data_IF_348897873472
#
_entry.id   IF_348897873472
#
_cell.length_a   1.000
_cell.length_b   1.000
_cell.length_c   1.000
_cell.angle_alpha   90.00
_cell.angle_beta   90.00
_cell.angle_gamma   90.00
#
_symmetry.space_group_name_H-M   'P 1'
#
loop_
_entity.id
_entity.type
_entity.pdbx_description
1 polymer ?
#
# COMPACT_ATOMS: atom_id res chain seq x y z
N UNK A 1 -27.52 -3.69 26.39
CA UNK A 1 -26.33 -4.15 26.73
C UNK A 1 -27.17 -3.68 28.39
N UNK A 2 -26.38 -5.08 29.14
CA UNK A 2 -26.73 -5.43 30.78
C UNK A 2 -25.98 -4.54 31.37
N UNK A 3 -25.89 -3.53 32.71
CA UNK A 3 -24.65 -3.21 33.48
C UNK A 3 -23.47 -3.46 33.63
N UNK A 4 -23.08 -5.16 33.69
CA UNK A 4 -22.31 -5.74 33.88
C UNK A 4 -21.67 -5.93 32.08
N UNK A 5 -22.27 -6.22 31.40
CA UNK A 5 -21.81 -5.76 29.99
C UNK A 5 -21.25 -4.62 29.56
N UNK A 6 -21.63 -3.50 30.19
CA UNK A 6 -21.00 -2.16 30.09
C UNK A 6 -20.06 -1.70 30.77
N UNK A 7 -20.20 -2.45 32.03
CA UNK A 7 -18.89 -2.67 32.70
C UNK A 7 -17.48 -3.30 32.63
N UNK A 8 -17.73 -4.21 31.84
CA UNK A 8 -16.96 -5.26 30.69
C UNK A 8 -16.37 -4.51 29.69
N UNK A 9 -17.51 -3.67 29.17
CA UNK A 9 -16.36 -3.18 28.12
C UNK A 9 -15.97 -1.93 28.39
N UNK A 10 -16.20 -1.09 29.69
CA UNK A 10 -15.08 -0.07 29.93
C UNK A 10 -14.34 -0.71 30.74
N UNK A 11 -13.89 -1.63 31.50
CA UNK A 11 -12.89 -2.44 31.64
C UNK A 11 -12.23 -2.52 30.81
N UNK A 12 -12.24 -3.48 29.75
CA UNK A 12 -11.45 -3.56 28.43
C UNK A 12 -11.27 -2.76 27.79
N UNK A 13 -11.33 -1.35 27.51
CA UNK A 13 -11.24 -0.25 26.75
C UNK A 13 -9.76 0.54 28.29
N UNK A 14 -10.09 -0.03 29.41
CA UNK A 14 -9.19 0.65 30.11
C UNK A 14 -7.40 -0.09 30.10
N UNK A 15 -7.66 -1.68 30.17
CA UNK A 15 -6.43 -2.10 29.46
C UNK A 15 -5.66 -1.53 28.58
N UNK A 16 -4.37 -1.34 29.02
CA UNK A 16 -3.09 -0.30 28.23
C UNK A 16 -2.72 -0.93 27.27
N UNK A 17 -2.47 -1.02 25.81
CA UNK A 17 -1.16 -2.04 25.30
C UNK A 17 -0.08 -0.96 25.82
N UNK A 18 1.06 -1.80 25.95
CA UNK A 18 2.08 -1.32 26.07
C UNK A 18 3.16 -0.63 24.89
N UNK A 19 2.98 -0.91 23.88
CA UNK A 19 3.15 -0.68 22.51
C UNK A 19 3.81 0.56 22.73
N UNK A 20 2.52 1.93 23.85
CA UNK A 20 3.51 3.36 23.96
C UNK A 20 4.46 3.46 24.21
N UNK A 21 4.93 2.59 25.49
CA UNK A 21 5.93 2.40 26.47
C UNK A 21 7.28 1.92 25.53
N UNK A 22 6.91 0.75 24.78
CA UNK A 22 7.59 0.13 23.86
C UNK A 22 8.70 1.24 23.28
N UNK A 23 7.39 1.60 22.13
CA UNK A 23 7.81 2.67 21.10
C UNK A 23 8.39 3.73 21.36
N UNK A 24 7.92 4.47 22.41
CA UNK A 24 8.65 5.85 22.76
C UNK A 24 8.59 5.88 23.75
N UNK A 25 8.96 5.36 25.32
CA UNK A 25 9.81 5.78 27.06
C UNK A 25 10.83 5.14 26.59
N UNK A 26 11.34 3.72 25.62
CA UNK A 26 12.01 2.93 24.85
C UNK A 26 13.62 3.80 24.92
N UNK A 27 13.33 5.27 23.90
CA UNK A 27 14.58 5.93 23.73
C UNK A 27 14.87 6.88 24.77
N UNK A 28 14.66 6.63 25.86
CA UNK A 28 15.12 7.91 27.31
C UNK A 28 15.96 6.36 28.45
N UNK A 29 15.60 7.22 29.35
CA UNK A 29 16.74 6.75 30.49
C UNK A 29 15.88 4.75 30.95
N UNK A 30 16.24 3.76 30.22
CA UNK A 30 16.29 2.64 30.79
C UNK A 30 15.58 2.18 32.00
N UNK A 31 16.09 2.97 33.41
CA UNK A 31 15.35 2.70 34.08
C UNK A 31 13.98 3.02 34.80
N UNK A 32 13.87 4.20 34.04
CA UNK A 32 12.81 5.57 33.92
C UNK A 32 11.80 4.74 32.92
N UNK A 33 11.98 3.84 32.12
CA UNK A 33 11.25 3.16 31.02
C UNK A 33 10.61 1.34 32.24
N UNK A 34 11.93 1.06 32.64
CA UNK A 34 11.17 -0.36 33.31
C UNK A 34 10.31 0.13 34.80
N UNK A 35 10.59 1.65 34.55
CA UNK A 35 9.55 1.70 36.67
C UNK A 35 8.34 2.24 35.42
N UNK A 36 7.85 2.45 34.25
CA UNK A 36 7.17 3.04 33.90
C UNK A 36 6.21 2.02 33.34
N UNK A 37 6.45 0.70 32.96
CA UNK A 37 6.27 -0.82 32.48
C UNK A 37 5.87 -1.56 33.31
N UNK A 38 6.51 -1.28 34.69
CA UNK A 38 6.31 -2.36 35.88
C UNK A 38 4.77 -1.82 36.26
N UNK A 39 4.59 -0.29 36.32
CA UNK A 39 3.84 0.17 36.88
C UNK A 39 2.34 0.26 36.45
N UNK A 40 2.29 0.03 34.68
CA UNK A 40 1.37 0.08 34.08
C UNK A 40 0.86 -1.38 34.12
N UNK A 41 2.07 -2.30 33.75
CA UNK A 41 1.76 -3.85 34.16
C UNK A 41 0.83 -4.07 35.35
N UNK A 42 1.30 -3.69 36.59
CA UNK A 42 0.91 -3.48 37.25
C UNK A 42 -0.83 -2.99 37.64
N UNK A 43 -1.23 -1.96 37.04
CA UNK A 43 -2.15 -1.52 36.60
C UNK A 43 -2.89 -2.28 36.29
N UNK A 44 -2.47 -2.87 34.97
CA UNK A 44 -3.22 -3.75 33.82
C UNK A 44 -3.69 -5.04 34.78
N UNK A 45 -2.75 -5.56 35.99
CA UNK A 45 -3.50 -6.74 36.54
C UNK A 45 -4.56 -6.29 37.04
N UNK A 46 -4.70 -5.13 37.82
CA UNK A 46 -5.19 -5.09 39.13
C UNK A 46 -6.87 -4.98 37.69
N UNK A 47 -6.60 -4.21 36.51
CA UNK A 47 -7.81 -4.31 35.97
C UNK A 47 -9.04 -5.65 35.25
N UNK A 48 -7.12 -6.56 34.57
CA UNK A 48 -7.86 -7.94 34.62
C UNK A 48 -8.47 -8.50 35.43
N UNK A 49 -8.10 -8.38 37.02
CA UNK A 49 -8.78 -9.31 37.87
C UNK A 49 -9.93 -8.85 38.20
N UNK A 50 -10.35 -7.13 37.96
CA UNK A 50 -11.75 -7.04 37.87
C UNK A 50 -12.70 -7.43 36.38
N UNK A 51 -11.56 -7.90 35.59
CA UNK A 51 -12.24 -8.67 34.31
C UNK A 51 -12.79 -9.91 34.51
N UNK A 52 -11.60 -10.56 34.66
CA UNK A 52 -12.11 -12.30 35.37
C UNK A 52 -12.84 -12.01 36.57
N UNK A 53 -13.35 -11.42 37.67
CA UNK A 53 -14.45 -11.58 38.72
C UNK A 53 -15.58 -11.37 37.85
N UNK A 54 -15.79 -10.15 36.58
CA UNK A 54 -17.36 -9.81 36.01
C UNK A 54 -17.21 -11.33 35.06
N UNK A 55 -16.23 -11.94 34.27
CA UNK A 55 -16.46 -13.11 33.61
C UNK A 55 -16.93 -14.36 34.16
N UNK A 56 -16.35 -14.32 35.47
CA UNK A 56 -16.53 -15.84 36.25
C UNK A 56 -18.21 -15.61 36.85
N UNK A 57 -18.82 -14.01 36.62
CA UNK A 57 -20.66 -14.18 36.62
C UNK A 57 -21.36 -14.74 35.83
N UNK A 58 -20.60 -15.66 35.13
CA UNK A 58 -21.03 -15.85 33.53
C UNK A 58 -21.59 -14.49 32.23
N UNK A 59 -21.72 -13.52 32.55
CA UNK A 59 -21.41 -12.70 31.58
C UNK A 59 -21.36 -12.94 30.41
N UNK A 60 -22.17 -13.29 29.14
CA UNK A 60 -22.04 -13.49 28.00
C UNK A 60 -20.67 -12.39 27.10
N UNK A 61 -20.46 -13.10 25.99
CA UNK A 61 -19.25 -12.37 25.57
C UNK A 61 -19.83 -12.02 24.02
N UNK A 62 -20.89 -12.50 23.81
CA UNK A 62 -21.77 -12.37 22.54
C UNK A 62 -22.07 -11.11 22.13
N UNK A 63 -22.58 -9.99 23.09
CA UNK A 63 -23.15 -8.79 22.75
C UNK A 63 -22.06 -7.65 21.81
N UNK A 64 -22.60 -6.68 21.86
CA UNK A 64 -21.65 -5.50 20.95
C UNK A 64 -21.76 -4.49 21.31
N UNK A 65 -21.05 -3.40 21.40
CA UNK A 65 -21.07 -1.80 22.08
C UNK A 65 -21.84 -0.88 21.01
N UNK A 66 -21.61 0.01 21.48
CA UNK A 66 -22.42 0.95 20.33
C UNK A 66 -21.78 1.46 19.28
N UNK A 67 -20.64 0.73 19.05
CA UNK A 67 -19.69 0.98 17.96
C UNK A 67 -19.50 -0.19 17.24
N UNK A 68 -20.40 -1.97 17.55
CA UNK A 68 -21.09 -2.93 16.82
C UNK A 68 -19.48 -3.61 17.50
N UNK A 69 -18.58 -3.52 18.38
CA UNK A 69 -17.52 -4.52 19.05
C UNK A 69 -18.04 -5.23 19.93
N UNK A 70 -17.53 -6.59 19.77
CA UNK A 70 -17.66 -7.45 20.48
C UNK A 70 -16.48 -7.48 21.78
N UNK A 71 -16.44 -7.97 22.38
CA UNK A 71 -15.07 -8.12 23.41
C UNK A 71 -14.15 -8.65 23.26
N UNK A 72 -13.93 -9.49 22.41
CA UNK A 72 -13.11 -9.98 21.95
C UNK A 72 -12.27 -8.86 20.57
N UNK A 73 -13.76 -8.27 20.11
CA UNK A 73 -12.88 -7.27 18.86
C UNK A 73 -12.37 -6.43 20.05
N UNK A 74 -12.49 -5.58 21.00
CA UNK A 74 -12.21 -4.77 22.07
C UNK A 74 -10.86 -5.03 22.15
N UNK A 75 -10.75 -6.28 22.53
CA UNK A 75 -9.02 -6.70 22.78
C UNK A 75 -8.37 -6.66 21.78
N UNK A 76 -8.94 -7.30 20.25
CA UNK A 76 -8.11 -7.40 19.47
C UNK A 76 -7.71 -5.88 19.02
N UNK A 77 -8.35 -4.67 18.67
CA UNK A 77 -8.01 -3.53 18.83
C UNK A 77 -6.89 -2.60 19.59
N UNK A 78 -6.96 -3.58 20.76
CA UNK A 78 -6.00 -2.98 21.64
C UNK A 78 -4.53 -3.31 21.77
N UNK A 79 -4.55 -4.15 20.73
CA UNK A 79 -3.29 -5.06 20.40
C UNK A 79 -3.01 -5.89 21.78
N UNK A 80 -4.28 -6.41 22.52
CA UNK A 80 -3.18 -7.13 23.72
C UNK A 80 -3.87 -8.88 23.62
N UNK A 81 -2.84 -9.02 23.22
CA UNK A 81 -2.89 -10.84 23.06
C UNK A 81 -3.34 -11.37 24.92
N UNK A 82 -2.94 -10.88 25.96
CA UNK A 82 -3.38 -11.08 27.63
C UNK A 82 -4.82 -11.07 27.33
N UNK A 83 -5.94 -9.71 26.79
CA UNK A 83 -6.96 -9.81 27.00
C UNK A 83 -7.79 -11.40 25.87
N UNK A 84 -7.20 -11.33 24.58
CA UNK A 84 -7.61 -11.98 23.55
C UNK A 84 -7.79 -13.63 24.33
N UNK A 85 -6.50 -13.71 25.08
CA UNK A 85 -6.43 -15.07 26.06
C UNK A 85 -7.24 -15.23 26.95
N UNK A 86 -7.73 -14.46 27.97
CA UNK A 86 -8.55 -14.50 28.84
C UNK A 86 -9.72 -14.38 28.14
N UNK A 87 -10.51 -13.77 27.21
CA UNK A 87 -11.93 -14.09 26.73
C UNK A 87 -11.95 -15.52 26.08
N UNK A 88 -10.65 -16.04 25.43
CA UNK A 88 -10.99 -17.43 25.03
C UNK A 88 -11.26 -18.36 26.47
N UNK A 89 -10.23 -18.05 27.06
CA UNK A 89 -10.96 -19.02 28.39
C UNK A 89 -11.84 -18.78 29.50
N UNK A 90 -12.90 -18.06 29.00
CA UNK A 90 -14.15 -17.57 29.48
C UNK A 90 -15.12 -17.82 27.85
N UNK A 91 -14.78 -18.63 26.83
CA UNK A 91 -15.38 -19.24 25.94
C UNK A 91 -15.45 -18.33 24.70
N UNK A 92 -15.36 -17.32 24.23
CA UNK A 92 -14.75 -16.27 23.41
C UNK A 92 -14.16 -17.03 21.85
N UNK A 93 -15.09 -17.22 21.22
CA UNK A 93 -14.76 -17.70 19.45
C UNK A 93 -13.51 -17.09 18.82
N UNK A 94 -12.56 -17.59 18.91
CA UNK A 94 -11.08 -16.52 17.92
C UNK A 94 -11.86 -16.73 16.44
N UNK A 95 -12.56 -17.49 15.94
CA UNK A 95 -12.66 -17.88 14.95
C UNK A 95 -14.18 -16.97 14.07
N UNK A 96 -14.89 -16.73 15.39
CA UNK A 96 -16.29 -15.87 14.90
C UNK A 96 -16.20 -14.29 14.30
N UNK A 97 -16.60 -14.65 12.91
CA UNK A 97 -16.61 -13.62 12.27
C UNK A 97 -17.90 -12.41 12.72
N UNK A 98 -17.43 -11.22 12.73
CA UNK A 98 -18.62 -10.30 13.43
C UNK A 98 -18.69 -9.02 11.84
N UNK A 99 -19.77 -9.05 11.46
CA UNK A 99 -20.09 -8.53 10.13
C UNK A 99 -19.23 -9.27 9.24
N UNK A 100 -18.50 -8.05 8.45
CA UNK A 100 -17.35 -8.82 7.31
C UNK A 100 -16.48 -9.58 7.77
N UNK A 101 -15.74 -9.57 8.80
CA UNK A 101 -14.44 -9.43 9.38
C UNK A 101 -14.05 -10.37 10.18
N UNK A 102 -12.92 -11.04 10.08
CA UNK A 102 -12.49 -12.14 11.40
C UNK A 102 -11.69 -11.67 12.33
N UNK A 103 -11.45 -11.69 13.59
CA UNK A 103 -10.44 -11.34 14.53
C UNK A 103 -9.24 -10.84 13.84
N UNK A 104 -8.74 -12.14 12.72
CA UNK A 104 -7.13 -11.99 12.08
C UNK A 104 -7.45 -10.57 11.13
N UNK A 105 -8.54 -10.26 10.33
CA UNK A 105 -8.73 -9.09 9.52
C UNK A 105 -8.86 -8.03 10.38
N UNK A 106 -9.66 -7.69 11.52
CA UNK A 106 -9.40 -6.93 12.25
C UNK A 106 -8.18 -6.35 13.31
N UNK A 107 -7.37 -7.31 13.34
CA UNK A 107 -6.15 -6.78 14.37
C UNK A 107 -5.30 -6.62 12.72
N UNK A 108 -5.63 -7.31 11.78
CA UNK A 108 -4.65 -5.93 10.36
C UNK A 108 -4.94 -5.21 10.20
N UNK A 109 -6.42 -4.63 10.23
CA UNK A 109 -6.79 -3.40 10.12
C UNK A 109 -6.65 -2.21 11.24
N UNK A 110 -6.23 -2.53 12.53
CA UNK A 110 -6.44 -1.78 13.45
C UNK A 110 -4.21 -1.55 13.43
N UNK A 111 -3.72 -2.64 13.03
CA UNK A 111 -2.16 -2.29 13.27
C UNK A 111 -1.81 -3.21 14.30
N UNK A 112 -2.56 -4.04 14.80
CA UNK A 112 -2.59 -5.22 15.97
C UNK A 112 -1.97 -6.67 15.81
N UNK A 113 -0.17 -5.74 15.53
CA UNK A 113 0.67 -6.85 15.33
C UNK A 113 1.03 -8.07 16.23
N UNK A 114 0.54 -7.76 17.37
CA UNK A 114 1.10 -9.33 18.21
C UNK A 114 0.10 -9.88 17.95
N UNK A 115 -1.24 -9.09 18.10
CA UNK A 115 -2.55 -9.87 17.84
C UNK A 115 -2.29 -11.05 16.57
N UNK A 116 -1.91 -9.92 15.40
CA UNK A 116 -1.92 -10.72 14.03
C UNK A 116 -0.84 -12.07 14.38
N UNK A 117 0.43 -12.01 14.80
CA UNK A 117 0.86 -12.97 15.61
C UNK A 117 0.19 -14.30 16.23
N UNK A 118 0.05 -14.19 17.26
CA UNK A 118 -0.94 -14.57 17.94
C UNK A 118 -2.35 -15.51 17.16
N UNK A 119 -2.80 -14.55 16.51
CA UNK A 119 -4.00 -15.55 16.03
C UNK A 119 -3.78 -16.28 14.85
N UNK A 120 -2.07 -16.37 14.13
CA UNK A 120 -1.47 -17.25 13.51
C UNK A 120 -1.19 -18.27 14.28
N UNK A 121 -0.45 -18.47 15.36
CA UNK A 121 0.26 -19.30 16.24
C UNK A 121 -1.18 -19.86 16.64
N UNK A 122 -2.53 -19.60 17.09
CA UNK A 122 -3.33 -20.26 17.05
C UNK A 122 -4.55 -21.03 16.23
N UNK A 123 -3.55 -20.62 14.90
CA UNK A 123 -3.59 -21.87 13.29
C UNK A 123 -4.59 -20.97 12.62
N UNK A 124 -5.28 -19.77 13.10
CA UNK A 124 -5.95 -18.91 11.97
C UNK A 124 -4.80 -18.07 10.50
N UNK A 125 -5.49 -18.89 9.17
CA UNK A 125 -4.88 -18.61 8.18
C UNK A 125 -4.79 -17.52 7.80
N UNK A 126 -3.80 -16.92 8.02
CA UNK A 126 -3.20 -15.69 7.18
C UNK A 126 -3.46 -14.90 5.64
N UNK A 127 -3.86 -16.08 5.01
CA UNK A 127 -4.66 -16.04 3.75
C UNK A 127 -6.16 -16.36 3.26
N UNK A 128 -6.61 -16.20 4.76
CA UNK A 128 -8.47 -16.21 4.89
C UNK A 128 -8.86 -15.31 4.67
N UNK A 129 -9.84 -15.31 3.45
CA UNK A 129 -10.86 -14.45 3.08
C UNK A 129 -11.78 -14.44 4.24
N UNK A 130 -12.23 -12.57 4.53
CA UNK A 130 -13.31 -12.28 5.00
C UNK A 130 -14.43 -12.47 4.37
N UNK A 131 -15.74 -12.75 4.76
CA UNK A 131 -17.04 -12.87 4.15
C UNK A 131 -16.99 -11.57 2.81
N UNK A 132 -16.12 -10.47 2.88
CA UNK A 132 -16.16 -9.67 2.05
C UNK A 132 -15.13 -9.74 1.01
N UNK A 133 -14.67 -10.49 0.61
CA UNK A 133 -13.72 -11.75 -0.38
C UNK A 133 -12.29 -10.49 0.24
N UNK A 134 -12.53 -9.82 0.60
CA UNK A 134 -10.82 -9.30 1.23
C UNK A 134 -9.97 -10.39 2.18
N UNK A 135 -8.58 -10.46 1.64
CA UNK A 135 -7.57 -10.91 2.40
C UNK A 135 -7.02 -10.10 3.43
N UNK A 136 -6.40 -10.62 4.50
CA UNK A 136 -5.91 -9.92 5.63
C UNK A 136 -4.62 -9.25 5.68
N UNK A 137 -3.90 -9.37 4.33
CA UNK A 137 -2.49 -8.82 3.65
C UNK A 137 -3.25 -6.96 3.07
N UNK A 138 -4.24 -7.90 2.53
CA UNK A 138 -5.35 -5.98 1.47
C UNK A 138 -6.06 -5.67 2.58
N UNK A 139 -6.35 -6.00 3.86
CA UNK A 139 -7.05 -4.85 4.78
C UNK A 139 -5.78 -4.39 5.19
N UNK A 140 -4.85 -4.88 6.08
CA UNK A 140 -4.05 -4.24 6.05
C UNK A 140 -2.85 -3.29 5.36
N UNK A 141 -2.90 -3.41 4.48
CA UNK A 141 -2.64 -2.40 3.36
C UNK A 141 -3.35 -1.05 2.98
N UNK A 142 -5.30 -1.62 2.79
CA UNK A 142 -6.16 -0.23 2.74
C UNK A 142 -6.06 0.46 4.32
N UNK A 143 -5.52 0.18 5.55
CA UNK A 143 -5.44 0.65 6.50
C UNK A 143 -4.29 1.62 6.61
N UNK A 144 -4.58 2.78 7.28
CA UNK A 144 -3.83 4.42 7.78
C UNK A 144 -3.22 3.74 8.99
N UNK A 145 -3.90 2.97 9.66
CA UNK A 145 -3.49 2.17 11.14
C UNK A 145 -2.05 0.89 11.31
N UNK A 146 -2.43 0.48 10.27
CA UNK A 146 -1.62 -0.78 10.41
C UNK A 146 -0.31 -0.67 9.62
N UNK A 147 0.48 0.39 9.99
CA UNK A 147 2.37 0.47 9.18
C UNK A 147 2.96 -0.98 9.11
N UNK A 148 3.20 -1.44 10.34
CA UNK A 148 4.23 -2.38 10.47
C UNK A 148 3.35 -3.57 10.29
N UNK A 149 2.29 -4.06 10.10
CA UNK A 149 1.31 -5.14 9.72
C UNK A 149 1.66 -6.08 8.00
N UNK A 150 1.53 -5.02 7.35
CA UNK A 150 2.13 -5.34 6.15
C UNK A 150 3.08 -6.41 5.78
N UNK A 151 4.17 -5.76 6.03
CA UNK A 151 5.50 -5.75 6.42
C UNK A 151 5.47 -7.77 7.37
N UNK A 152 4.93 -7.63 8.38
CA UNK A 152 5.01 -8.75 9.14
C UNK A 152 4.09 -9.57 8.61
N UNK A 153 3.44 -9.50 7.68
CA UNK A 153 2.01 -10.36 7.16
C UNK A 153 2.76 -11.38 5.46
N UNK A 154 3.74 -10.37 4.83
CA UNK A 154 4.52 -10.79 4.15
C UNK A 154 5.57 -11.80 4.42
N UNK A 155 6.07 -11.64 5.69
CA UNK A 155 7.23 -12.34 6.22
C UNK A 155 6.47 -13.66 6.57
N UNK A 156 4.98 -13.52 7.48
CA UNK A 156 4.81 -14.78 7.54
C UNK A 156 4.27 -15.32 6.24
N UNK A 157 3.80 -15.31 5.12
CA UNK A 157 3.24 -15.63 4.63
C UNK A 157 4.24 -16.32 3.15
N UNK A 158 5.77 -15.95 3.55
CA UNK A 158 6.93 -16.42 2.58
C UNK A 158 6.88 -17.76 2.84
N UNK A 159 6.62 -17.99 4.09
CA UNK A 159 7.26 -19.90 4.38
C UNK A 159 6.00 -20.78 3.92
N UNK A 160 4.82 -20.30 4.20
CA UNK A 160 3.59 -20.71 3.27
C UNK A 160 3.09 -20.39 2.27
N UNK A 161 3.98 -19.86 0.84
CA UNK A 161 3.68 -19.71 -0.37
C UNK A 161 3.37 -20.87 -1.18
N UNK A 162 3.54 -22.08 -0.65
CA UNK A 162 3.04 -23.38 -1.48
C UNK A 162 1.38 -23.79 -1.12
N UNK A 163 0.73 -23.00 0.19
CA UNK A 163 -0.38 -23.55 0.55
C UNK A 163 -1.51 -22.08 -0.30
N UNK A 164 -0.51 -21.46 -1.13
CA UNK A 164 -1.67 -20.56 -1.77
C UNK A 164 -2.69 -21.43 -2.74
N UNK A 165 -4.29 -20.28 -2.43
CA UNK A 165 -4.88 -20.66 -3.74
C UNK A 165 -4.06 -21.08 -5.06
N UNK A 166 -4.67 -22.08 -5.96
CA UNK A 166 -4.56 -22.33 -7.36
C UNK A 166 -4.64 -21.04 -8.11
N UNK A 167 -3.71 -20.83 -9.32
CA UNK A 167 -3.55 -19.78 -10.24
C UNK A 167 -5.25 -19.65 -10.85
N UNK A 168 -6.16 -18.76 -11.11
CA UNK A 168 -7.43 -18.55 -11.95
C UNK A 168 -7.01 -18.83 -13.43
N UNK A 169 -8.02 -19.78 -13.45
CA UNK A 169 -7.38 -20.16 -15.47
C UNK A 169 -7.69 -18.90 -16.24
N UNK A 170 -8.07 -17.65 -15.95
CA UNK A 170 -7.89 -16.19 -16.86
C UNK A 170 -7.64 -15.74 -15.47
N UNK A 171 -6.22 -15.15 -16.02
CA UNK A 171 -6.19 -13.64 -15.55
C UNK A 171 -5.38 -12.65 -16.43
N UNK A 172 -5.78 -11.61 -15.92
CA UNK A 172 -5.60 -10.35 -17.25
C UNK A 172 -4.83 -9.58 -15.91
N UNK A 173 -3.25 -9.83 -16.07
CA UNK A 173 -2.44 -9.11 -15.55
C UNK A 173 -1.13 -9.61 -15.83
N UNK A 174 0.02 -9.46 -14.69
CA UNK A 174 1.36 -9.86 -14.90
C UNK A 174 0.71 -11.48 -13.93
N UNK A 175 1.54 -12.37 -14.36
CA UNK A 175 1.86 -14.05 -14.09
C UNK A 175 3.11 -13.96 -13.37
N UNK A 176 3.09 -14.93 -11.98
CA UNK A 176 4.20 -14.64 -11.24
C UNK A 176 5.11 -15.69 -11.92
N UNK A 177 4.55 -16.79 -12.81
CA UNK A 177 5.16 -17.45 -13.50
C UNK A 177 6.45 -16.56 -14.51
N UNK A 178 5.80 -15.74 -15.12
CA UNK A 178 6.57 -14.81 -16.13
C UNK A 178 7.46 -13.83 -15.36
N UNK A 179 6.94 -13.48 -14.37
CA UNK A 179 7.22 -12.51 -13.80
C UNK A 179 8.70 -12.97 -13.10
N UNK A 180 8.84 -13.87 -12.15
CA UNK A 180 9.84 -14.71 -11.71
C UNK A 180 11.06 -14.80 -13.09
N UNK A 181 10.48 -15.15 -13.54
CA UNK A 181 11.44 -15.92 -14.83
C UNK A 181 12.10 -14.38 -15.45
N UNK A 182 11.38 -12.96 -15.31
CA UNK A 182 12.16 -12.32 -16.14
C UNK A 182 12.57 -11.74 -15.21
N UNK A 183 12.76 -11.36 -13.92
CA UNK A 183 13.35 -11.17 -12.70
C UNK A 183 14.64 -11.89 -11.99
N UNK A 184 14.39 -13.27 -12.98
CA UNK A 184 16.11 -14.16 -12.44
C UNK A 184 16.91 -14.00 -13.37
N UNK A 185 16.66 -13.07 -14.51
CA UNK A 185 17.54 -13.12 -15.59
C UNK A 185 18.64 -12.06 -14.90
N UNK A 186 19.72 -11.28 -15.62
CA UNK A 186 20.42 -10.21 -15.60
C UNK A 186 19.81 -8.89 -16.10
N UNK A 187 20.29 -7.95 -15.18
CA UNK A 187 19.61 -6.59 -14.92
C UNK A 187 19.89 -5.79 -16.25
N UNK A 188 18.38 -5.34 -16.77
CA UNK A 188 18.68 -4.61 -17.77
C UNK A 188 19.43 -3.53 -17.84
N UNK A 189 19.78 -3.40 -19.35
CA UNK A 189 20.77 -2.19 -19.75
C UNK A 189 19.73 -0.76 -19.12
N UNK A 190 20.37 0.20 -18.11
CA UNK A 190 19.72 1.54 -17.85
C UNK A 190 18.82 1.18 -16.81
N UNK A 191 19.12 0.15 -15.91
CA UNK A 191 18.10 -0.05 -14.72
C UNK A 191 19.18 -0.14 -13.34
N UNK A 192 19.60 0.57 -12.65
CA UNK A 192 20.23 0.23 -11.26
C UNK A 192 20.32 -1.15 -10.68
N UNK A 193 21.22 -1.71 -10.56
CA UNK A 193 21.02 -3.02 -9.93
C UNK A 193 20.18 -3.37 -8.36
N UNK A 194 20.27 -2.15 -7.77
CA UNK A 194 19.11 -2.08 -6.42
C UNK A 194 17.96 -1.61 -6.69
N UNK A 195 17.45 -1.00 -7.69
CA UNK A 195 15.91 -1.03 -8.11
C UNK A 195 15.82 -2.30 -8.68
N UNK A 196 16.72 -3.00 -9.45
CA UNK A 196 15.90 -4.31 -9.72
C UNK A 196 15.70 -4.99 -8.23
N UNK A 197 16.36 -5.18 -7.56
CA UNK A 197 15.94 -5.99 -6.46
C UNK A 197 15.33 -5.58 -5.69
N UNK A 198 15.04 -4.41 -5.77
CA UNK A 198 13.54 -3.49 -5.46
C UNK A 198 12.65 -4.06 -5.90
N UNK A 199 12.62 -3.91 -6.72
CA UNK A 199 11.39 -4.54 -7.93
C UNK A 199 10.99 -6.24 -7.64
N UNK A 200 12.00 -6.68 -7.64
CA UNK A 200 12.14 -7.92 -7.37
C UNK A 200 11.99 -8.21 -5.35
N UNK A 201 11.93 -7.47 -4.43
CA UNK A 201 11.33 -7.43 -3.54
C UNK A 201 9.43 -6.99 -3.38
N UNK A 202 9.51 -6.34 -4.44
CA UNK A 202 8.40 -5.81 -4.52
C UNK A 202 7.01 -6.94 -5.03
N UNK A 203 7.91 -7.59 -6.34
CA UNK A 203 6.96 -8.52 -6.48
C UNK A 203 6.55 -9.65 -5.92
N UNK A 204 7.92 -10.59 -5.26
CA UNK A 204 8.33 -11.26 -4.13
C UNK A 204 6.78 -10.93 -3.25
N UNK A 205 6.36 -9.97 -2.77
CA UNK A 205 5.82 -9.74 -1.47
C UNK A 205 4.10 -9.37 -1.96
N UNK A 206 4.30 -8.83 -3.40
CA UNK A 206 2.68 -9.45 -4.11
C UNK A 206 2.02 -10.42 -4.41
N UNK A 207 3.28 -11.47 -4.97
CA UNK A 207 2.57 -13.02 -5.19
C UNK A 207 2.71 -13.41 -3.81
N UNK A 208 2.81 -13.27 -2.44
CA UNK A 208 2.97 -13.91 -1.76
C UNK A 208 1.71 -14.10 -1.30
N UNK A 209 0.46 -13.80 -1.89
CA UNK A 209 -1.24 -14.47 -2.00
C UNK A 209 -1.47 -14.72 -3.23
N UNK A 210 -0.95 -14.00 -4.33
CA UNK A 210 -1.63 -14.18 -5.66
C UNK A 210 -0.47 -14.93 -6.59
N UNK A 211 -0.97 -15.38 -7.38
CA UNK A 211 -0.10 -15.93 -8.64
C UNK A 211 -0.50 -14.91 -9.44
N UNK A 212 -0.85 -13.77 -9.44
CA UNK A 212 -1.04 -13.02 -10.43
C UNK A 212 -1.28 -11.54 -9.59
N UNK A 213 -1.10 -10.37 -10.63
CA UNK A 213 -1.25 -9.09 -10.10
C UNK A 213 -1.88 -8.24 -10.91
N UNK A 214 -3.09 -7.67 -11.45
CA UNK A 214 -3.66 -6.76 -12.44
C UNK A 214 -2.78 -5.07 -12.70
N UNK A 215 -2.37 -4.86 -13.49
CA UNK A 215 -1.65 -3.57 -14.18
C UNK A 215 -2.15 -2.35 -13.24
N UNK A 216 -3.45 -2.50 -12.63
CA UNK A 216 -3.81 -1.02 -12.00
C UNK A 216 -3.15 -1.37 -10.79
N UNK A 217 -3.34 -2.74 -9.92
CA UNK A 217 -2.15 -2.99 -8.53
C UNK A 217 -1.14 -2.90 -8.53
N UNK A 218 -0.38 -3.42 -9.43
CA UNK A 218 1.12 -3.17 -9.89
C UNK A 218 1.50 -1.48 -9.31
N UNK A 219 0.74 -0.65 -10.78
CA UNK A 219 1.08 0.58 -10.83
C UNK A 219 0.61 1.46 -9.58
N UNK A 220 -0.29 0.91 -8.61
CA UNK A 220 -0.32 1.58 -7.66
C UNK A 220 0.95 1.02 -6.30
N UNK A 221 1.33 -0.12 -6.14
CA UNK A 221 2.09 -0.31 -5.70
C UNK A 221 3.63 0.15 -6.23
N UNK A 222 3.85 0.28 -7.09
CA UNK A 222 5.37 1.15 -7.74
C UNK A 222 5.09 2.51 -7.44
N UNK A 223 4.11 3.21 -7.27
CA UNK A 223 3.82 4.73 -7.09
C UNK A 223 3.91 4.75 -5.41
N UNK A 224 3.29 3.86 -4.68
CA UNK A 224 3.69 3.86 -3.27
C UNK A 224 5.19 3.87 -2.73
N UNK A 225 5.79 2.90 -3.32
CA UNK A 225 7.35 2.46 -3.46
C UNK A 225 8.05 3.51 -3.85
N UNK A 226 7.84 4.01 -4.97
CA UNK A 226 8.54 4.68 -5.46
C UNK A 226 9.61 5.88 -5.33
N UNK A 227 8.54 6.56 -4.22
CA UNK A 227 9.19 7.65 -3.40
C UNK A 227 9.65 8.54 -4.67
N UNK A 228 9.45 8.54 -5.98
CA UNK A 228 9.46 9.59 -7.67
C UNK A 228 10.92 8.74 -8.03
N UNK A 229 11.46 7.26 -7.40
CA UNK A 229 12.50 7.32 -8.05
C UNK A 229 12.39 6.62 -9.56
N UNK A 230 13.12 6.78 -10.25
CA UNK A 230 12.32 6.78 -11.82
C UNK A 230 13.00 5.49 -12.45
N UNK A 231 14.00 4.78 -11.59
CA UNK A 231 14.75 3.46 -12.35
C UNK A 231 13.80 2.66 -12.11
N UNK A 232 13.06 2.80 -10.56
CA UNK A 232 11.88 1.81 -10.30
C UNK A 232 11.06 1.70 -11.10
N UNK A 233 10.45 3.37 -11.57
CA UNK A 233 9.32 2.92 -12.62
C UNK A 233 9.88 2.75 -14.07
N UNK A 234 10.66 2.88 -14.01
CA UNK A 234 11.33 2.58 -15.89
C UNK A 234 11.57 0.54 -15.66
N UNK A 235 12.67 0.23 -14.54
CA UNK A 235 12.31 -1.23 -13.91
C UNK A 235 10.84 -1.61 -14.48
N UNK A 236 9.88 -1.30 -14.01
CA UNK A 236 8.39 -1.65 -13.99
C UNK A 236 8.09 -1.54 -15.26
N UNK A 237 8.05 -0.45 -16.11
CA UNK A 237 7.71 -0.62 -17.25
C UNK A 237 8.27 -1.37 -18.18
N UNK A 238 9.09 -2.11 -17.83
CA UNK A 238 9.92 -2.88 -18.52
C UNK A 238 9.74 -4.36 -18.15
N UNK A 239 9.35 -4.37 -16.99
CA UNK A 239 9.04 -5.79 -16.57
C UNK A 239 7.16 -5.89 -17.31
N UNK A 240 6.35 -4.99 -17.39
CA UNK A 240 4.96 -4.78 -17.95
C UNK A 240 5.20 -5.28 -19.32
N UNK A 241 6.37 -5.02 -20.21
CA UNK A 241 6.40 -4.79 -21.91
C UNK A 241 7.10 -6.26 -21.94
N UNK A 242 7.78 -7.22 -20.94
CA UNK A 242 8.25 -8.36 -21.13
C UNK A 242 7.16 -9.46 -20.61
N UNK A 243 6.68 -9.09 -19.82
CA UNK A 243 5.75 -10.17 -19.26
C UNK A 243 4.66 -10.58 -19.44
N UNK A 244 4.14 -9.07 -19.45
CA UNK A 244 2.54 -9.07 -20.07
C UNK A 244 2.11 -10.15 -21.02
N UNK A 245 0.92 -11.42 -20.90
CA UNK A 245 0.61 -11.92 -21.80
C UNK A 245 -0.12 -11.30 -23.21
N UNK A 246 -0.74 -10.26 -22.47
CA UNK A 246 -1.27 -9.33 -23.88
C UNK A 246 0.00 -8.37 -24.58
N UNK A 247 0.18 -8.57 -25.82
CA UNK A 247 0.98 -7.46 -26.43
C UNK A 247 0.35 -5.93 -26.42
N UNK A 248 1.47 -4.89 -26.76
CA UNK A 248 1.37 -3.70 -26.39
C UNK A 248 -0.13 -3.42 -27.32
N UNK A 249 -1.17 -2.57 -27.15
CA UNK A 249 -1.77 -2.45 -27.90
C UNK A 249 -1.84 -0.41 -28.56
N UNK A 250 -2.03 0.20 -29.12
CA UNK A 250 -2.30 1.23 -29.51
C UNK A 250 -3.76 1.42 -29.13
N UNK A 251 -4.37 2.61 -28.82
CA UNK A 251 -5.71 3.87 -28.42
C UNK A 251 -5.69 4.61 -28.39
N UNK A 252 -6.37 5.14 -29.17
CA UNK A 252 -6.92 6.47 -29.09
C UNK A 252 -8.07 6.73 -28.35
N UNK A 253 -8.43 7.81 -27.71
CA UNK A 253 -9.20 8.05 -26.89
C UNK A 253 -9.95 9.49 -26.61
N UNK A 254 -10.93 10.04 -26.66
CA UNK A 254 -11.31 11.09 -26.47
C UNK A 254 -10.94 11.24 -24.64
N UNK A 255 -11.11 10.98 -23.76
CA UNK A 255 -11.03 10.74 -22.14
C UNK A 255 -10.69 10.02 -21.84
N UNK A 256 -9.94 10.20 -20.55
CA UNK A 256 -9.12 8.74 -19.69
C UNK A 256 -10.43 8.52 -18.39
N UNK A 257 -10.10 7.27 -17.96
CA UNK A 257 -10.84 7.52 -16.53
C UNK A 257 -10.51 8.68 -15.41
N UNK A 258 -11.35 8.53 -14.76
CA UNK A 258 -11.06 9.71 -13.32
C UNK A 258 -10.55 8.85 -12.24
N UNK A 259 -9.96 7.87 -12.82
CA UNK A 259 -9.46 7.01 -11.16
C UNK A 259 -7.83 6.30 -11.83
N UNK A 260 -7.20 5.91 -11.16
CA UNK A 260 -6.08 5.58 -11.88
C UNK A 260 -5.94 4.68 -12.91
N UNK A 261 -5.32 5.11 -13.91
CA UNK A 261 -5.34 4.56 -15.51
C UNK A 261 -4.25 4.10 -16.32
N UNK A 262 -4.02 2.78 -16.35
CA UNK A 262 -3.00 1.98 -16.83
C UNK A 262 -3.03 1.57 -18.16
N UNK A 263 -2.08 2.19 -19.04
CA UNK A 263 -2.31 1.18 -20.80
C UNK A 263 -0.83 0.42 -21.03
N UNK A 264 -1.11 -0.77 -21.44
CA UNK A 264 -0.34 -1.02 -21.91
C UNK A 264 0.31 -1.07 -23.74
N UNK A 265 0.96 -0.01 -24.19
CA UNK A 265 1.23 0.46 -25.78
C UNK A 265 1.06 1.67 -25.74
N UNK A 266 0.60 2.55 -26.55
CA UNK A 266 0.89 3.74 -27.13
C UNK A 266 -0.71 4.36 -26.73
N UNK A 267 -1.16 5.50 -26.52
CA UNK A 267 -1.98 6.25 -25.67
C UNK A 267 -2.15 7.37 -26.80
N UNK A 268 -3.10 7.72 -27.48
CA UNK A 268 -3.99 9.04 -28.16
C UNK A 268 -4.49 9.31 -27.07
N UNK A 269 -4.54 10.79 -27.03
CA UNK A 269 -5.98 11.29 -25.93
C UNK A 269 -6.23 12.47 -27.48
N UNK A 270 -7.38 12.08 -27.58
CA UNK A 270 -8.10 13.47 -28.54
C UNK A 270 -8.36 14.87 -28.11
N UNK A 271 -8.02 14.70 -26.78
CA UNK A 271 -8.46 16.38 -26.16
C UNK A 271 -7.87 16.47 -24.68
N UNK A 272 -8.27 17.31 -23.84
CA UNK A 272 -7.51 17.71 -22.61
C UNK A 272 -7.25 16.21 -21.72
N UNK A 273 -6.19 16.21 -21.20
CA UNK A 273 -5.75 14.88 -20.35
C UNK A 273 -5.94 15.78 -18.75
N UNK A 274 -6.54 15.56 -17.68
CA UNK A 274 -6.33 16.09 -16.70
C UNK A 274 -5.91 14.27 -16.00
N UNK A 275 -4.82 14.52 -15.44
CA UNK A 275 -3.68 13.14 -14.90
C UNK A 275 -4.52 13.11 -12.84
N UNK A 276 -4.53 12.01 -12.74
CA UNK A 276 -4.88 11.54 -11.60
C UNK A 276 -3.95 10.58 -10.62
N UNK A 277 -3.50 9.31 -11.52
CA UNK A 277 -2.53 8.74 -11.41
C UNK A 277 -2.29 7.68 -12.67
N UNK A 278 -1.38 8.03 -13.50
CA UNK A 278 -1.45 7.23 -14.99
C UNK A 278 -0.09 6.72 -15.48
N UNK A 279 -0.45 5.36 -15.94
CA UNK A 279 1.15 4.93 -16.30
C UNK A 279 0.53 4.38 -17.99
N UNK A 280 1.90 4.46 -18.35
CA UNK A 280 1.76 4.34 -19.89
C UNK A 280 2.85 3.99 -20.56
N UNK A 281 3.01 2.45 -20.83
CA UNK A 281 4.06 1.47 -21.12
C UNK A 281 4.51 2.06 -22.54
N UNK A 282 3.80 2.63 -23.69
CA UNK A 282 4.49 3.00 -25.01
C UNK A 282 4.49 4.77 -24.48
N UNK A 283 4.11 5.34 -26.03
CA UNK A 283 4.32 6.70 -26.09
C UNK A 283 2.75 7.19 -25.76
N UNK A 284 3.12 8.24 -25.33
CA UNK A 284 1.41 9.00 -24.95
C UNK A 284 1.66 10.67 -25.83
N UNK A 285 0.31 10.37 -26.31
CA UNK A 285 -0.13 12.03 -26.96
C UNK A 285 -0.96 12.30 -27.13
N UNK A 286 -1.16 13.50 -26.14
CA UNK A 286 -2.58 14.34 -26.17
C UNK A 286 -2.44 15.61 -26.77
N UNK A 287 -3.91 15.43 -28.03
CA UNK A 287 -3.89 17.04 -28.76
C UNK A 287 -4.76 17.94 -27.83
N UNK A 288 -4.14 18.57 -26.97
CA UNK A 288 -4.49 19.25 -25.62
C UNK A 288 -3.76 19.91 -25.11
N UNK A 289 -5.10 20.24 -23.60
CA UNK A 289 -3.63 20.57 -22.54
C UNK A 289 -3.54 19.15 -21.52
N UNK A 290 -2.59 19.25 -20.66
CA UNK A 290 -2.12 18.25 -19.46
C UNK A 290 -1.95 19.01 -18.71
N UNK A 291 -3.01 18.72 -17.50
CA UNK A 291 -2.83 19.20 -15.96
C UNK A 291 -2.30 17.92 -15.21
N UNK A 292 -1.59 17.88 -14.71
CA UNK A 292 -1.17 16.93 -13.32
C UNK A 292 -1.18 17.31 -12.55
N UNK A 293 -1.92 16.69 -11.63
CA UNK A 293 -2.39 17.52 -10.38
C UNK A 293 -1.59 17.04 -9.55
N UNK A 294 -1.33 18.01 -7.89
CA UNK A 294 -0.10 17.59 -6.70
C UNK A 294 -0.76 16.29 -6.42
N UNK A 295 0.68 15.10 -6.46
CA UNK A 295 0.50 13.93 -6.02
C UNK A 295 0.56 13.15 -7.24
N UNK A 296 -0.52 13.23 -8.43
CA UNK A 296 -0.73 11.87 -8.91
C UNK A 296 0.55 11.68 -10.12
N UNK A 297 1.05 10.18 -10.26
CA UNK A 297 1.59 9.84 -11.37
C UNK A 297 1.71 10.06 -12.68
N UNK A 298 2.52 10.53 -12.92
CA UNK A 298 2.20 10.63 -14.78
C UNK A 298 4.18 9.96 -15.03
N UNK A 299 3.81 8.45 -15.50
CA UNK A 299 4.63 7.89 -15.83
C UNK A 299 4.76 7.23 -17.50
N UNK A 300 5.46 7.76 -18.26
CA UNK A 300 5.59 7.41 -19.32
C UNK A 300 6.46 6.83 -19.91
N UNK A 301 7.00 5.43 -20.36
CA UNK A 301 7.92 4.50 -21.37
C UNK A 301 8.32 5.00 -22.25
N UNK A 302 7.73 5.79 -23.53
CA UNK A 302 7.98 6.23 -24.30
C UNK A 302 8.48 7.83 -24.77
N UNK A 303 7.85 8.12 -25.77
CA UNK A 303 8.01 9.59 -25.80
C UNK A 303 6.61 9.93 -25.30
N UNK A 304 6.60 11.38 -24.64
CA UNK A 304 5.31 12.11 -24.01
C UNK A 304 5.17 13.37 -24.76
N UNK A 305 4.10 13.64 -25.95
CA UNK A 305 4.10 14.99 -27.03
C UNK A 305 2.21 15.59 -26.23
N UNK A 306 2.53 16.83 -26.63
CA UNK A 306 0.92 17.93 -26.27
C UNK A 306 1.58 19.24 -26.55
N UNK A 307 0.22 19.63 -25.99
CA UNK A 307 0.42 21.21 -26.88
C UNK A 307 0.64 21.91 -25.56
N UNK A 308 0.03 21.67 -24.17
CA UNK A 308 0.54 23.19 -23.32
C UNK A 308 0.71 21.08 -22.16
N UNK A 309 1.80 21.89 -21.00
CA UNK A 309 1.71 20.70 -20.10
C UNK A 309 1.99 21.51 -18.51
N UNK A 310 1.01 21.18 -17.98
CA UNK A 310 1.37 22.33 -16.16
C UNK A 310 1.20 20.55 -15.45
N UNK A 311 2.55 20.45 -14.66
CA UNK A 311 2.22 19.90 -13.77
C UNK A 311 3.04 20.08 -12.54
N UNK A 312 1.97 19.92 -11.47
CA UNK A 312 2.16 20.40 -9.89
C UNK A 312 2.92 18.41 -9.45
N UNK A 313 2.77 17.57 -10.13
CA UNK A 313 2.77 16.28 -9.19
C UNK A 313 4.41 15.79 -10.05
N UNK A 314 4.60 14.50 -9.51
CA UNK A 314 5.97 13.62 -10.32
C UNK A 314 5.65 13.24 -11.55
N UNK A 315 6.63 13.17 -12.23
CA UNK A 315 6.45 12.68 -13.58
C UNK A 315 7.54 12.30 -14.06
N UNK A 316 7.80 11.22 -14.67
CA UNK A 316 8.65 10.38 -15.32
C UNK A 316 8.80 9.96 -16.81
N UNK A 317 9.61 10.61 -17.65
CA UNK A 317 9.33 10.13 -18.90
C UNK A 317 10.30 9.12 -19.95
N UNK A 318 10.64 8.17 -19.98
CA UNK A 318 11.41 7.34 -20.59
C UNK A 318 12.23 7.78 -22.18
N UNK A 319 11.31 8.56 -22.61
CA UNK A 319 11.93 8.67 -24.31
C UNK A 319 11.85 10.24 -23.66
N UNK A 320 11.57 11.15 -25.24
CA UNK A 320 11.66 12.77 -25.22
C UNK A 320 10.25 13.46 -24.46
N UNK A 321 10.46 14.20 -24.05
CA UNK A 321 9.06 15.37 -24.20
C UNK A 321 9.09 16.29 -25.20
N UNK A 322 7.91 16.36 -25.77
CA UNK A 322 7.85 17.60 -26.89
C UNK A 322 6.04 18.24 -26.77
N UNK A 323 6.53 19.53 -26.25
CA UNK A 323 4.88 21.11 -25.74
C UNK A 323 5.64 21.87 -26.34
N UNK A 324 4.35 22.81 -26.95
CA UNK A 324 4.64 24.52 -26.83
C UNK A 324 5.64 25.23 -25.72
N UNK A 325 4.18 24.72 -24.29
CA UNK A 325 4.60 24.94 -22.98
C UNK A 325 4.62 24.06 -22.63
N UNK A 326 6.00 24.01 -21.39
CA UNK A 326 5.38 23.25 -20.03
C UNK A 326 5.73 24.05 -19.07
N UNK A 327 4.99 24.05 -18.05
CA UNK A 327 5.00 24.74 -16.47
C UNK A 327 5.09 23.71 -15.54
N UNK A 328 5.91 23.79 -14.51
CA UNK A 328 6.06 22.95 -13.64
C UNK A 328 6.27 23.45 -12.34
N UNK A 329 5.31 23.40 -11.17
CA UNK A 329 5.40 23.95 -9.98
C UNK A 329 5.31 23.21 -8.57
N UNK A 330 5.96 23.66 -7.55
CA UNK A 330 5.73 23.17 -6.18
C UNK A 330 7.03 22.12 -5.92
N UNK A 331 7.62 21.88 -4.95
CA UNK A 331 9.49 21.90 -4.22
C UNK A 331 8.62 20.24 -3.98
N UNK A 332 7.95 19.73 -4.15
CA UNK A 332 7.46 18.25 -3.43
C UNK A 332 7.97 17.01 -4.43
N UNK A 333 8.40 17.19 -5.81
CA UNK A 333 7.91 16.49 -6.99
C UNK A 333 8.64 16.87 -8.16
N UNK A 334 9.20 15.85 -9.07
CA UNK A 334 10.53 16.73 -9.80
C UNK A 334 9.51 16.11 -11.71
N UNK A 335 9.36 16.39 -12.41
CA UNK A 335 9.80 16.56 -13.81
C UNK A 335 10.98 15.50 -14.41
N UNK A 336 11.20 14.68 -15.03
CA UNK A 336 12.21 13.59 -15.72
C UNK A 336 11.67 13.17 -16.53
N UNK A 337 12.77 13.62 -17.74
CA UNK A 337 13.24 13.25 -19.28
C UNK A 337 14.54 12.52 -19.45
N UNK A 338 14.24 11.30 -20.01
CA UNK A 338 15.21 10.58 -20.02
C UNK A 338 16.10 10.64 -21.56
N UNK A 339 15.05 11.06 -22.32
CA UNK A 339 15.39 12.08 -23.91
C UNK A 339 15.96 13.17 -23.83
N UNK A 340 15.25 13.96 -24.32
CA UNK A 340 15.38 15.80 -25.06
C UNK A 340 13.96 15.96 -24.28
N UNK A 341 14.58 17.22 -23.30
CA UNK A 341 12.99 17.93 -23.43
C UNK A 341 13.05 19.02 -24.77
N UNK A 342 11.71 19.05 -25.49
CA UNK A 342 12.06 20.04 -26.28
C UNK A 342 10.44 20.79 -26.07
N UNK A 343 10.95 22.46 -25.98
CA UNK A 343 9.70 22.96 -25.64
C UNK A 343 10.12 24.51 -26.10
N UNK A 344 8.93 25.38 -26.51
CA UNK A 344 8.68 26.37 -26.60
C UNK A 344 9.61 27.25 -25.77
N UNK A 345 8.02 27.57 -24.52
CA UNK A 345 8.63 27.62 -23.04
C UNK A 345 8.54 26.71 -22.34
N UNK A 346 9.72 26.69 -21.43
CA UNK A 346 9.97 26.31 -19.87
C UNK A 346 9.46 27.02 -18.88
N UNK A 347 8.46 26.77 -18.25
CA UNK A 347 8.68 27.83 -16.75
C UNK A 347 8.44 26.78 -15.67
N UNK A 348 9.64 27.41 -14.36
CA UNK A 348 9.77 26.34 -13.57
C UNK A 348 9.62 26.68 -12.13
N UNK A 349 8.44 26.46 -11.65
CA UNK A 349 7.75 27.36 -9.88
C UNK A 349 8.38 27.02 -9.33
N UNK A 350 8.46 27.85 -7.94
CA UNK A 350 8.87 26.96 -6.86
C UNK A 350 9.87 26.15 -6.18
N UNK A 351 11.18 26.55 -7.24
CA UNK A 351 11.71 24.91 -6.98
C UNK A 351 11.73 23.41 -7.31
N UNK A 352 10.72 23.14 -8.68
CA UNK A 352 10.58 22.30 -8.69
C UNK A 352 11.23 21.47 -9.69
N UNK A 353 12.07 20.63 -9.35
CA UNK A 353 13.00 19.39 -9.62
C UNK A 353 12.77 19.50 -11.46
N UNK A 354 13.36 20.04 -12.61
CA UNK A 354 13.80 19.49 -14.00
C UNK A 354 14.75 19.06 -14.09
N UNK A 355 14.59 17.65 -14.28
CA UNK A 355 16.14 16.37 -15.32
C UNK A 355 15.77 16.32 -16.61
N UNK A 356 16.58 16.57 -17.49
CA UNK A 356 16.72 15.94 -18.63
C UNK A 356 17.92 15.23 -19.21
N UNK A 357 18.00 14.55 -20.04
CA UNK A 357 19.34 13.94 -21.14
C UNK A 357 20.03 15.03 -21.85
N UNK A 358 19.12 15.77 -22.47
CA UNK A 358 19.19 17.20 -23.10
C UNK A 358 18.33 18.05 -23.25
N UNK A 359 18.58 19.29 -22.97
CA UNK A 359 17.30 20.36 -23.34
C UNK A 359 17.14 20.85 -24.39
N UNK A 360 16.23 21.33 -25.29
CA UNK A 360 15.96 21.83 -26.39
C UNK A 360 14.81 22.82 -26.07
N UNK A 361 15.12 23.95 -25.35
CA UNK A 361 13.99 24.80 -24.84
C UNK A 361 14.18 26.33 -25.66
N UNK A 362 13.58 27.15 -25.94
CA UNK A 362 13.79 28.02 -26.76
C UNK A 362 14.03 29.24 -25.74
N UNK A 363 12.74 29.09 -24.71
CA UNK A 363 12.61 30.22 -23.70
C UNK A 363 12.76 29.42 -22.25
N UNK A 364 13.44 29.77 -21.32
CA UNK A 364 13.53 29.36 -19.58
C UNK A 364 13.37 30.11 -18.86
N UNK A 365 12.05 30.25 -17.90
CA UNK A 365 11.75 31.03 -16.99
C UNK A 365 12.22 29.82 -15.71
N UNK A 366 13.35 30.65 -14.81
CA UNK A 366 13.58 29.83 -13.55
C UNK A 366 13.56 31.19 -12.59
N UNK A 367 12.84 31.20 -11.49
CA UNK A 367 12.46 31.92 -11.01
C UNK A 367 13.59 32.16 -9.36
#
# INVERSE_FOLDING_TARGET
MTNEQLELTNLLRNVKSHHYIEAFVRKGNEAEYQTRLAEERAQNEVTLGKIRALLATGVSLSFADQNHHTPLQLAVTQNSVELVQLLMEYGADIRAAVGYDTPLHRAAEFGADRVVRFLVEQGLDPRGLSPGGASVLSRARSSRHSREVPALLVEMLLPTKSQRPPPPKKAKGLSEEKVVGYLSGEVPSGVKPWSWAKLRGLMDAVFVETHFVTLKDFHAGIEEQSAMNPDLVFAGIGLVQATLAEAPKAKSVKKVAKESYVHHGDLEVTGNLSVVSMMVTGNLTVKGKVDNFVGAGLFVGGDFKCESFLSEGPVIIGGSLDAELVRVRGNDYGLEVRGTLQARKLVVEHKHVVTAARFEVQEREDP
#
